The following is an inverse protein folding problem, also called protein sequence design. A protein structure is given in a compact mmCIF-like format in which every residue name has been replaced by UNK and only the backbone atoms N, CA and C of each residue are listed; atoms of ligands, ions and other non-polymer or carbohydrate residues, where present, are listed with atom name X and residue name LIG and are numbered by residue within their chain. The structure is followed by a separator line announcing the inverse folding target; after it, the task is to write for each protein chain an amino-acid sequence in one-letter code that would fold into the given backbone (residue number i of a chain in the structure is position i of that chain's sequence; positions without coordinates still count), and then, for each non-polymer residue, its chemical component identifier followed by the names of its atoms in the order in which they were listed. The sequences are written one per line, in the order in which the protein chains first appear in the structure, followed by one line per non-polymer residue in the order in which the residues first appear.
data_IF_562474422119
#
_entry.id   IF_562474422119
#
_cell.length_a   1.000
_cell.length_b   1.000
_cell.length_c   1.000
_cell.angle_alpha   90.00
_cell.angle_beta   90.00
_cell.angle_gamma   90.00
#
_symmetry.space_group_name_H-M   'P 1'
#
loop_
_entity.id
_entity.type
_entity.pdbx_description
1 polymer ?
#
# COMPACT_ATOMS: atom_id res chain seq x y z
N UNK A 1 11.37 -3.41 16.80
CA UNK A 1 11.04 -4.18 15.31
C UNK A 1 10.37 -2.58 14.61
N UNK A 2 10.11 -2.06 14.21
CA UNK A 2 8.75 -1.51 13.48
C UNK A 2 8.12 -2.56 12.49
N UNK A 3 7.00 -2.92 12.84
CA UNK A 3 5.62 -4.12 11.77
C UNK A 3 5.71 -3.21 10.91
N UNK A 4 6.18 -3.64 9.31
CA UNK A 4 5.72 -2.73 8.31
C UNK A 4 3.86 -3.16 8.12
N UNK A 5 3.34 -2.23 8.18
CA UNK A 5 2.00 -2.40 7.55
C UNK A 5 1.85 -2.91 6.15
N UNK A 6 0.41 -3.79 6.36
CA UNK A 6 0.52 -4.00 4.49
C UNK A 6 -0.28 -2.62 3.95
N UNK A 7 -0.25 -2.73 2.83
CA UNK A 7 -0.88 -1.87 1.74
C UNK A 7 -2.45 -2.28 1.43
N UNK A 8 -3.45 -2.03 1.41
CA UNK A 8 -4.18 -1.95 1.04
C UNK A 8 -4.95 -1.68 -0.76
N UNK A 9 -5.25 -3.15 -1.33
CA UNK A 9 -5.66 -2.71 -2.73
C UNK A 9 -7.37 -3.10 -2.91
N UNK A 10 -8.05 -1.62 -3.58
CA UNK A 10 -9.35 -2.32 -3.92
C UNK A 10 -9.75 -2.64 -5.16
N UNK A 11 -10.37 -3.58 -5.48
CA UNK A 11 -10.88 -4.00 -6.86
C UNK A 11 -12.16 -3.50 -7.06
N UNK A 12 -12.26 -3.59 -8.47
CA UNK A 12 -13.46 -3.11 -8.85
C UNK A 12 -15.06 -3.64 -8.62
N UNK A 13 -14.37 -4.74 -7.93
CA UNK A 13 -15.83 -5.80 -7.50
C UNK A 13 -15.81 -5.39 -6.19
N UNK A 14 -14.94 -4.32 -5.73
CA UNK A 14 -14.91 -4.23 -4.36
C UNK A 14 -14.12 -5.11 -3.53
N UNK A 15 -13.45 -6.24 -3.89
CA UNK A 15 -12.66 -6.82 -3.23
C UNK A 15 -11.60 -6.31 -2.66
N UNK A 16 -11.04 -6.29 -1.22
CA UNK A 16 -9.88 -5.67 -0.59
C UNK A 16 -8.67 -6.70 -0.45
N UNK A 17 -7.65 -6.56 -0.94
CA UNK A 17 -6.36 -7.10 -0.24
C UNK A 17 -5.37 -6.13 0.22
N UNK A 18 -5.18 -6.85 1.79
CA UNK A 18 -4.24 -6.66 2.45
C UNK A 18 -2.96 -7.32 2.08
N UNK A 19 -1.71 -6.46 1.63
CA UNK A 19 -0.82 -6.83 1.14
C UNK A 19 0.94 -6.51 1.38
N UNK A 20 1.16 -7.57 2.99
CA UNK A 20 2.55 -6.93 3.10
C UNK A 20 3.81 -7.06 2.11
N UNK A 21 4.09 -5.12 1.58
CA UNK A 21 4.90 -5.10 0.97
C UNK A 21 6.62 -5.66 1.32
N UNK A 22 6.80 -6.78 1.15
CA UNK A 22 8.17 -7.28 1.58
C UNK A 22 9.61 -6.39 0.83
N UNK A 23 10.72 -6.73 1.38
CA UNK A 23 12.01 -5.93 0.00
C UNK A 23 11.87 -6.87 -1.01
N UNK A 24 11.39 -7.98 -0.88
CA UNK A 24 11.95 -8.89 -1.60
C UNK A 24 10.71 -8.72 -2.83
N UNK A 25 9.84 -8.45 -2.56
CA UNK A 25 8.67 -7.77 -3.71
C UNK A 25 9.09 -6.37 -4.39
N UNK A 26 9.47 -5.46 -3.58
CA UNK A 26 10.28 -4.60 -4.28
C UNK A 26 11.33 -4.48 -5.37
N UNK A 27 12.00 -5.36 -4.97
CA UNK A 27 13.69 -6.00 -5.75
C UNK A 27 12.96 -6.82 -7.06
N UNK A 28 12.02 -7.24 -6.54
CA UNK A 28 10.98 -7.89 -7.90
C UNK A 28 10.36 -6.80 -8.59
N UNK A 29 10.00 -6.04 -8.22
CA UNK A 29 9.07 -4.85 -9.32
C UNK A 29 10.57 -4.21 -9.34
N UNK A 30 11.53 -3.53 -9.21
CA UNK A 30 12.62 -2.87 -9.67
C UNK A 30 13.32 -3.24 -10.61
N UNK A 31 13.28 -5.22 -10.68
CA UNK A 31 14.23 -5.88 -11.82
C UNK A 31 12.87 -5.70 -13.06
N UNK A 32 11.78 -6.10 -12.64
CA UNK A 32 10.96 -5.94 -13.50
C UNK A 32 10.92 -4.61 -14.11
N UNK A 33 10.82 -3.07 -13.70
CA UNK A 33 10.72 -2.02 -13.91
C UNK A 33 11.99 -1.38 -15.13
N UNK A 34 13.11 -1.73 -14.65
CA UNK A 34 14.23 -1.62 -15.18
C UNK A 34 14.12 -2.70 -16.70
N UNK A 35 13.55 -3.64 -16.46
CA UNK A 35 13.84 -4.48 -17.80
C UNK A 35 12.83 -4.24 -18.97
N UNK A 36 11.49 -3.75 -18.45
CA UNK A 36 10.49 -3.00 -19.35
C UNK A 36 11.12 -1.29 -19.71
N UNK A 37 11.60 -1.14 -18.75
CA UNK A 37 12.06 0.20 -19.32
C UNK A 37 10.75 1.21 -18.59
N UNK A 38 9.99 1.02 -17.78
CA UNK A 38 9.01 1.58 -17.33
C UNK A 38 9.26 3.65 -16.91
N UNK A 39 8.93 4.44 -17.45
CA UNK A 39 8.98 5.45 -16.73
C UNK A 39 9.38 5.90 -15.14
N UNK A 40 9.84 6.28 -14.79
CA UNK A 40 9.88 6.54 -13.13
C UNK A 40 10.63 5.26 -12.18
N UNK A 41 10.78 4.35 -12.75
CA UNK A 41 11.65 3.25 -12.62
C UNK A 41 10.84 2.56 -11.37
N UNK A 42 11.47 1.88 -9.95
CA UNK A 42 10.86 1.07 -9.45
C UNK A 42 10.24 2.27 -8.28
N UNK A 43 10.56 3.90 -8.51
CA UNK A 43 9.86 4.57 -7.77
C UNK A 43 7.95 5.49 -8.39
N UNK A 44 7.92 4.42 -9.70
CA UNK A 44 6.84 4.85 -10.32
C UNK A 44 5.29 3.84 -9.46
N UNK A 45 4.36 4.26 -9.62
CA UNK A 45 3.12 3.88 -9.14
C UNK A 45 3.10 2.33 -9.78
N UNK A 46 3.31 2.16 -11.09
CA UNK A 46 3.79 1.11 -11.82
C UNK A 46 4.24 0.00 -11.09
N UNK A 47 5.15 0.12 -10.65
CA UNK A 47 6.49 -0.85 -9.52
C UNK A 47 6.15 -1.02 -8.57
N UNK A 48 5.28 0.22 -7.43
CA UNK A 48 4.24 -0.35 -6.41
C UNK A 48 3.17 -1.24 -6.50
N UNK A 49 2.06 -0.88 -7.59
CA UNK A 49 1.52 -2.11 -8.09
C UNK A 49 2.05 -3.61 -8.34
N UNK A 50 3.31 -3.31 -9.30
CA UNK A 50 3.89 -4.82 -9.68
C UNK A 50 4.58 -5.65 -7.85
N UNK A 51 4.85 -4.82 -7.20
CA UNK A 51 5.26 -5.08 -5.97
C UNK A 51 3.77 -5.78 -5.05
N UNK A 52 3.14 -5.05 -5.14
CA UNK A 52 1.39 -5.58 -4.60
C UNK A 52 0.71 -7.02 -5.28
N UNK A 53 1.36 -6.86 -6.81
CA UNK A 53 1.00 -7.98 -7.54
C UNK A 53 1.84 -9.33 -7.43
N UNK A 54 3.02 -8.98 -7.29
CA UNK A 54 3.90 -10.05 -6.85
C UNK A 54 3.33 -10.93 -5.71
N UNK A 55 3.88 -10.10 -4.45
CA UNK A 55 2.64 -10.97 -3.34
C UNK A 55 1.59 -11.48 -3.57
N UNK A 56 0.90 -10.91 -4.25
CA UNK A 56 -0.40 -11.44 -4.34
C UNK A 56 -0.48 -13.08 -5.32
N UNK A 57 0.30 -12.92 -6.52
CA UNK A 57 0.64 -14.06 -7.24
C UNK A 57 1.44 -14.85 -6.41
N UNK A 58 2.17 -14.59 -5.59
CA UNK A 58 3.01 -15.57 -5.02
C UNK A 58 2.87 -16.32 -3.81
N UNK A 59 1.51 -15.76 -3.33
CA UNK A 59 0.03 -16.52 -3.01
C UNK A 59 -1.05 -17.18 -3.45
N UNK A 60 -0.84 -17.17 -4.79
CA UNK A 60 -1.88 -17.89 -5.43
C UNK A 60 -3.05 -17.31 -5.41
N UNK A 61 -3.47 -16.10 -4.96
CA UNK A 61 -4.56 -14.60 -4.53
C UNK A 61 -5.44 -14.42 -5.57
N UNK A 62 -3.88 -14.47 -6.77
CA UNK A 62 -4.39 -13.52 -7.93
C UNK A 62 -3.63 -14.89 -9.07
N UNK A 63 -4.58 -14.79 -10.15
CA UNK A 63 -4.39 -15.85 -11.60
C UNK A 63 -3.59 -15.42 -12.35
N UNK A 64 -4.52 -14.04 -12.58
CA UNK A 64 -4.67 -12.99 -13.92
C UNK A 64 -2.76 -12.50 -14.23
N UNK A 65 -2.29 -11.99 -15.41
CA UNK A 65 -1.35 -11.57 -15.85
C UNK A 65 -1.23 -10.19 -14.89
N UNK A 66 -0.32 -9.52 -14.99
CA UNK A 66 -0.23 -8.31 -14.29
C UNK A 66 -0.66 -6.91 -14.60
N UNK A 67 -1.33 -6.78 -15.84
CA UNK A 67 -2.00 -6.21 -16.87
C UNK A 67 -3.05 -5.80 -16.34
N UNK A 68 -3.92 -7.47 -16.95
CA UNK A 68 -4.77 -7.50 -16.41
C UNK A 68 -5.73 -7.20 -14.80
N UNK A 69 -4.78 -7.77 -14.33
CA UNK A 69 -5.01 -7.63 -12.39
C UNK A 69 -4.85 -5.91 -12.69
N UNK A 70 -4.08 -5.37 -13.18
CA UNK A 70 -3.92 -3.85 -12.57
C UNK A 70 -5.22 -3.38 -13.53
N UNK A 71 -6.02 -3.56 -14.51
CA UNK A 71 -7.07 -2.89 -14.99
C UNK A 71 -8.54 -2.80 -14.20
N UNK A 72 -8.10 -3.92 -12.87
CA UNK A 72 -9.38 -4.14 -12.05
C UNK A 72 -8.87 -3.55 -10.74
N UNK A 73 -8.01 -3.02 -10.35
CA UNK A 73 -7.47 -1.98 -9.47
C UNK A 73 -8.35 -0.74 -9.86
N UNK A 74 -9.53 -0.28 -8.54
CA UNK A 74 -9.71 0.69 -8.55
C UNK A 74 -9.27 1.63 -7.42
N UNK A 75 -8.11 0.98 -6.42
CA UNK A 75 -7.74 2.19 -5.03
C UNK A 75 -6.45 1.43 -4.80
N UNK A 76 -5.60 1.93 -4.41
CA UNK A 76 -4.23 1.56 -3.53
C UNK A 76 -4.26 3.03 -2.26
N UNK A 77 -4.62 2.68 -1.39
CA UNK A 77 -4.40 2.76 0.08
C UNK A 77 -2.94 2.62 0.79
N UNK A 78 -1.78 3.81 0.71
CA UNK A 78 -1.04 3.52 1.24
C UNK A 78 -1.48 2.95 3.02
N UNK A 79 -0.43 2.47 4.15
CA UNK A 79 -0.92 2.24 5.16
C UNK A 79 -0.99 3.80 6.28
N UNK A 80 -2.15 3.77 6.73
CA UNK A 80 -2.43 4.92 6.81
C UNK A 80 -1.18 5.11 8.31
N UNK A 81 -0.64 6.28 8.90
CA UNK A 81 0.08 6.49 10.03
C UNK A 81 -0.72 6.26 11.04
N UNK A 82 -0.33 5.75 13.00
CA UNK A 82 -1.15 5.61 13.54
C UNK A 82 -1.53 6.87 13.74
N UNK A 83 -2.74 7.21 14.16
CA UNK A 83 -3.49 8.58 15.24
C UNK A 83 -2.96 7.79 16.11
N UNK A 84 -1.49 8.08 16.56
CA UNK A 84 -1.38 8.08 18.07
C UNK A 84 -1.58 9.87 18.13
N UNK A 85 -2.97 10.22 18.24
CA UNK A 85 -3.61 11.31 18.70
C UNK A 85 -3.60 11.32 20.00
N UNK A 86 -2.43 10.75 21.34
CA UNK A 86 -3.03 11.33 22.18
C UNK A 86 -3.58 12.43 22.60
N UNK A 87 -5.23 12.37 23.15
CA UNK A 87 -5.83 13.51 23.44
C UNK A 87 -5.03 13.90 24.34
N UNK A 88 -4.35 15.09 24.42
CA UNK A 88 -3.89 16.11 25.48
C UNK A 88 -5.74 16.50 25.29
N UNK A 89 -5.94 16.42 26.21
CA UNK A 89 -7.22 16.84 27.10
C UNK A 89 -6.91 17.89 27.97
N UNK A 90 -6.02 18.48 27.68
CA UNK A 90 -5.78 19.94 28.15
C UNK A 90 -7.20 20.79 28.75
N UNK A 91 -7.87 20.27 29.39
CA UNK A 91 -9.30 20.66 30.28
C UNK A 91 -8.68 22.40 30.83
N UNK A 92 -9.54 23.13 29.81
CA UNK A 92 -9.38 24.44 30.69
C UNK A 92 -9.63 24.74 31.02
N UNK A 93 -9.46 24.93 32.60
CA UNK A 93 -10.01 25.24 33.56
C UNK A 93 -10.70 26.62 33.67
N UNK A 94 -12.27 26.32 33.39
CA UNK A 94 -12.98 27.55 33.50
C UNK A 94 -12.68 28.40 35.07
N UNK A 95 -11.40 29.64 34.53
CA UNK A 95 -11.21 30.28 36.03
C UNK A 95 -12.40 31.05 35.81
N UNK A 96 -13.74 31.20 36.84
CA UNK A 96 -14.55 32.40 36.98
C UNK A 96 -13.65 33.39 37.71
N UNK A 97 -13.49 34.64 36.86
CA UNK A 97 -13.40 35.90 37.34
C UNK A 97 -14.25 36.48 38.07
N UNK A 98 -14.57 36.86 39.17
CA UNK A 98 -15.22 37.51 40.22
C UNK A 98 -15.87 38.89 39.58
#
# INVERSE_FOLDING_TARGET
MAKTRPMTITMDDGTEHKVPITAFAQMKAEDKAQREGWAGGFQSLRATMYAAYWMLRSRHQVTDGFERWASHVDGIAAPAPDDDTDANDDGEDDDPKS
#
